data_IF_254685757568
#
_entry.id   IF_254685757568
#
_cell.length_a   1.000
_cell.length_b   1.000
_cell.length_c   1.000
_cell.angle_alpha   90.00
_cell.angle_beta   90.00
_cell.angle_gamma   90.00
#
_symmetry.space_group_name_H-M   'P 1'
#
loop_
_entity.id
_entity.type
_entity.pdbx_description
1 polymer ?
#
# COMPACT_ATOMS: atom_id res chain seq x y z
N UNK A 1 12.65 7.62 21.26
CA UNK A 1 13.52 7.39 20.74
C UNK A 1 13.21 8.47 19.66
N UNK A 2 15.06 9.57 19.00
CA UNK A 2 14.60 10.10 18.22
C UNK A 2 14.87 9.39 16.81
N UNK A 3 13.75 9.69 15.55
CA UNK A 3 13.88 9.10 14.04
C UNK A 3 15.08 8.60 13.77
N UNK A 4 16.53 9.56 13.92
CA UNK A 4 18.09 9.02 13.66
C UNK A 4 18.36 7.63 14.52
N UNK A 5 17.74 7.78 15.52
CA UNK A 5 18.40 6.63 16.85
C UNK A 5 17.84 5.20 15.96
N UNK A 6 16.94 5.22 15.76
CA UNK A 6 15.84 4.22 15.68
C UNK A 6 16.41 3.70 14.06
N UNK A 7 16.83 4.73 13.47
CA UNK A 7 17.91 4.32 11.99
C UNK A 7 18.97 3.59 12.46
N UNK A 8 19.59 4.37 13.04
CA UNK A 8 21.30 3.82 13.39
C UNK A 8 20.58 2.17 14.24
N UNK A 9 19.95 2.15 15.22
CA UNK A 9 19.76 0.71 15.41
C UNK A 9 19.13 -0.34 14.38
N UNK A 10 18.57 0.11 13.43
CA UNK A 10 18.24 -0.79 12.52
C UNK A 10 19.18 -1.31 11.73
N UNK A 11 19.52 -0.20 10.99
CA UNK A 11 21.35 -0.62 10.58
C UNK A 11 21.92 -1.61 11.34
N UNK A 12 22.22 -1.43 12.67
CA UNK A 12 23.11 -2.39 13.35
C UNK A 12 22.34 -3.69 13.29
N UNK A 13 21.02 -3.93 13.45
CA UNK A 13 20.28 -4.98 13.55
C UNK A 13 20.51 -5.62 12.39
N UNK A 14 20.60 -4.78 11.39
CA UNK A 14 20.19 -5.37 9.39
C UNK A 14 21.73 -5.83 9.57
N UNK A 15 22.84 -5.50 9.89
CA UNK A 15 24.46 -5.83 9.60
C UNK A 15 24.92 -7.10 10.76
N UNK A 16 23.85 -7.28 12.05
CA UNK A 16 24.22 -8.40 13.20
C UNK A 16 22.75 -8.64 13.62
N UNK A 17 22.57 -9.93 12.94
CA UNK A 17 21.14 -10.55 13.38
C UNK A 17 20.92 -11.20 14.56
N UNK A 18 22.14 -11.36 15.77
CA UNK A 18 22.26 -11.53 16.69
C UNK A 18 21.61 -10.65 17.38
N UNK A 19 21.40 -9.53 17.61
CA UNK A 19 20.52 -8.23 17.93
C UNK A 19 19.36 -8.22 17.83
N UNK A 20 18.46 -9.35 17.09
CA UNK A 20 17.29 -9.23 17.52
C UNK A 20 16.60 -10.01 18.77
N UNK A 21 17.77 -10.40 19.67
CA UNK A 21 17.35 -10.88 20.53
C UNK A 21 16.86 -10.09 21.95
N UNK A 22 17.45 -8.96 21.47
CA UNK A 22 17.51 -7.31 22.59
C UNK A 22 16.09 -6.60 22.80
N UNK A 23 15.84 -6.90 23.89
CA UNK A 23 14.58 -5.85 24.25
C UNK A 23 14.46 -5.20 23.56
N UNK A 24 15.66 -3.81 23.57
CA UNK A 24 15.91 -2.92 23.28
C UNK A 24 15.81 -2.45 21.53
N UNK A 25 15.94 -3.31 21.38
CA UNK A 25 16.21 -3.83 19.87
C UNK A 25 14.54 -4.07 19.03
N UNK A 26 14.25 -4.90 19.66
CA UNK A 26 12.09 -5.01 19.55
C UNK A 26 11.36 -4.16 20.02
N UNK A 27 11.75 -3.74 21.01
CA UNK A 27 11.10 -2.27 21.34
C UNK A 27 11.24 -1.24 19.97
N UNK A 28 12.65 -0.55 19.48
CA UNK A 28 12.45 0.13 18.45
C UNK A 28 12.16 -0.59 16.65
N UNK A 29 12.12 -1.99 16.85
CA UNK A 29 11.18 -2.27 15.64
C UNK A 29 9.49 -1.95 15.70
N UNK A 30 9.41 -2.27 16.78
CA UNK A 30 7.83 -2.01 17.38
C UNK A 30 7.59 -0.61 17.16
N UNK A 31 8.11 0.34 18.06
CA UNK A 31 8.16 1.57 17.36
C UNK A 31 8.26 2.25 16.22
N UNK A 32 9.24 1.66 15.00
CA UNK A 32 9.12 2.05 13.85
C UNK A 32 7.76 1.58 13.35
N UNK A 33 7.14 0.27 13.16
CA UNK A 33 5.95 -0.37 13.06
C UNK A 33 4.54 0.55 13.29
N UNK A 34 4.77 1.15 14.50
CA UNK A 34 3.87 1.74 15.21
C UNK A 34 3.89 3.30 14.52
N UNK A 35 5.10 3.92 14.06
CA UNK A 35 5.14 4.94 13.29
C UNK A 35 4.58 4.87 12.30
N UNK A 36 5.21 3.64 11.30
CA UNK A 36 4.31 3.48 9.57
C UNK A 36 2.76 3.42 10.04
N UNK A 37 2.38 2.99 10.89
CA UNK A 37 0.94 2.26 11.02
C UNK A 37 -0.31 3.83 11.40
N UNK A 38 0.34 4.57 12.19
CA UNK A 38 0.07 6.10 12.02
C UNK A 38 0.58 6.96 11.03
N UNK A 39 1.14 6.77 10.23
CA UNK A 39 1.92 7.48 8.90
C UNK A 39 2.57 8.56 9.46
N UNK A 40 3.17 8.38 10.51
CA UNK A 40 3.99 9.50 10.44
C UNK A 40 5.49 9.18 10.39
N UNK A 41 5.98 7.93 9.82
CA UNK A 41 7.00 7.51 9.14
C UNK A 41 6.41 7.06 7.52
N UNK A 42 7.15 7.23 6.98
CA UNK A 42 6.57 5.94 5.55
C UNK A 42 8.28 5.50 4.29
N UNK A 43 7.91 4.40 4.14
CA UNK A 43 9.01 3.89 3.06
C UNK A 43 9.23 4.10 1.98
N UNK A 44 8.61 5.30 1.40
CA UNK A 44 9.45 6.36 0.61
C UNK A 44 8.42 8.17 0.79
N UNK A 45 8.67 9.00 0.43
CA UNK A 45 8.52 10.11 0.27
C UNK A 45 8.45 10.76 -0.59
N UNK A 46 7.74 11.78 -1.49
CA UNK A 46 7.50 12.69 -2.40
C UNK A 46 9.14 13.74 -2.30
N UNK A 47 9.94 13.83 -2.83
CA UNK A 47 10.88 14.49 -3.39
C UNK A 47 11.03 15.44 -4.58
N UNK A 48 11.81 16.71 -4.44
CA UNK A 48 12.52 17.11 -6.06
C UNK A 48 12.31 16.71 -7.22
N UNK A 49 13.33 15.64 -6.91
CA UNK A 49 13.84 14.58 -7.77
C UNK A 49 12.96 13.11 -8.18
N UNK A 50 11.72 13.40 -7.66
CA UNK A 50 10.77 12.15 -7.29
C UNK A 50 10.72 11.56 -5.88
N UNK A 51 10.56 10.45 -5.90
CA UNK A 51 10.22 9.75 -4.88
C UNK A 51 11.70 9.18 -4.35
N UNK A 52 12.29 9.40 -3.02
CA UNK A 52 12.99 9.25 -2.03
C UNK A 52 12.48 7.65 -1.37
N UNK A 53 13.13 6.49 -1.90
CA UNK A 53 13.06 5.67 -1.11
C UNK A 53 13.87 5.32 0.63
N UNK A 54 12.90 5.19 1.59
CA UNK A 54 14.07 4.79 2.74
C UNK A 54 14.22 3.44 3.24
N UNK A 55 15.48 2.55 2.64
CA UNK A 55 15.61 1.36 2.67
C UNK A 55 15.64 0.74 4.51
N UNK A 56 16.42 2.00 5.30
CA UNK A 56 16.45 1.74 6.40
C UNK A 56 14.85 0.89 7.25
N UNK A 57 13.67 1.66 6.49
CA UNK A 57 12.18 1.43 6.82
C UNK A 57 11.82 0.36 6.20
N UNK A 58 12.26 0.01 4.93
CA UNK A 58 12.20 -0.97 4.42
C UNK A 58 13.07 -2.66 4.94
N UNK A 59 13.91 -2.07 5.77
CA UNK A 59 14.48 -3.03 6.78
C UNK A 59 13.64 -3.13 8.01
N UNK A 60 13.29 -2.19 8.50
CA UNK A 60 12.60 -2.57 9.57
C UNK A 60 11.35 -3.55 9.91
N UNK A 61 10.91 -2.88 8.88
CA UNK A 61 9.67 -4.34 8.28
C UNK A 61 9.80 -5.51 8.11
N UNK A 62 11.24 -5.58 7.45
CA UNK A 62 11.41 -7.32 7.33
C UNK A 62 12.21 -7.62 8.36
N UNK A 63 12.78 -7.01 9.37
CA UNK A 63 12.96 -7.62 10.73
C UNK A 63 12.38 -8.02 11.53
N UNK A 64 10.93 -7.42 11.72
CA UNK A 64 9.26 -7.38 12.29
C UNK A 64 9.36 -8.54 11.80
N UNK A 65 9.14 -9.82 10.91
CA UNK A 65 8.97 -11.18 10.63
C UNK A 65 9.55 -11.95 11.69
N UNK A 66 10.56 -11.96 11.17
CA UNK A 66 11.35 -12.69 12.42
C UNK A 66 10.99 -12.84 13.91
N UNK A 67 10.93 -11.58 14.43
CA UNK A 67 10.64 -10.85 15.93
C UNK A 67 9.35 -11.45 16.38
N UNK A 68 8.41 -11.32 15.34
CA UNK A 68 7.27 -11.88 15.91
C UNK A 68 7.02 -13.52 15.55
N UNK A 69 6.17 -13.67 16.74
CA UNK A 69 5.84 -15.35 17.07
C UNK A 69 4.60 -15.34 16.12
N UNK A 70 4.13 -16.66 15.60
CA UNK A 70 2.96 -17.28 15.06
C UNK A 70 2.26 -17.66 16.19
N UNK A 71 0.66 -17.10 15.74
CA UNK A 71 -0.43 -17.25 16.85
C UNK A 71 -1.68 -17.59 16.19
N UNK A 72 -2.14 -18.47 17.02
CA UNK A 72 -3.28 -19.05 16.28
C UNK A 72 -4.37 -17.76 16.95
N UNK A 73 -5.64 -17.36 15.51
CA UNK A 73 -6.33 -16.85 16.24
C UNK A 73 -7.88 -17.05 15.98
N UNK A 74 -8.84 -17.63 16.72
CA UNK A 74 -10.53 -18.08 16.03
C UNK A 74 -11.25 -16.93 16.67
N UNK A 75 -12.08 -16.72 15.10
CA UNK A 75 -12.93 -15.55 15.21
C UNK A 75 -14.33 -16.00 14.71
N UNK A 76 -14.99 -16.33 15.51
CA UNK A 76 -16.38 -17.19 14.57
C UNK A 76 -16.03 -18.36 14.25
N UNK A 77 -16.70 -18.44 13.16
CA UNK A 77 -16.05 -19.75 12.43
C UNK A 77 -14.72 -19.69 11.52
N UNK A 78 -13.78 -19.07 11.86
CA UNK A 78 -12.61 -18.37 10.80
C UNK A 78 -11.21 -19.01 11.67
N UNK A 79 -10.25 -19.41 11.13
CA UNK A 79 -9.09 -19.83 12.13
C UNK A 79 -8.29 -19.43 11.14
N UNK A 80 -7.22 -17.88 11.99
CA UNK A 80 -6.23 -17.42 11.47
C UNK A 80 -4.76 -17.86 12.23
N UNK A 81 -3.85 -18.11 11.26
CA UNK A 81 -2.29 -18.53 11.94
C UNK A 81 -1.11 -18.04 11.23
N UNK A 82 -1.24 -16.55 11.77
CA UNK A 82 -0.33 -15.75 11.55
C UNK A 82 0.34 -14.64 12.39
N UNK A 83 1.58 -14.32 12.36
CA UNK A 83 2.52 -13.32 13.10
C UNK A 83 2.36 -11.91 13.06
N UNK A 84 1.44 -11.44 12.28
CA UNK A 84 1.45 -10.06 11.79
C UNK A 84 -0.12 -9.94 12.62
N UNK A 85 -0.05 -8.76 13.89
CA UNK A 85 -1.32 -8.50 13.72
C UNK A 85 -2.19 -7.67 12.73
N UNK A 86 -3.00 -7.30 12.65
CA UNK A 86 -4.37 -7.07 12.25
C UNK A 86 -4.54 -5.57 12.82
N UNK A 87 -4.87 -4.48 11.57
CA UNK A 87 -5.13 -3.20 11.95
C UNK A 87 -6.77 -3.08 13.01
N UNK A 88 -6.50 -2.05 14.14
CA UNK A 88 -7.45 -2.30 14.85
C UNK A 88 -8.55 -0.55 14.72
N UNK A 89 -9.54 -0.06 15.58
CA UNK A 89 -9.84 1.07 15.78
C UNK A 89 -9.50 2.01 14.69
N UNK A 90 -10.63 1.05 13.60
CA UNK A 90 -10.95 2.67 12.59
C UNK A 90 -12.10 3.40 12.36
N UNK A 91 -12.96 3.21 13.55
CA UNK A 91 -13.94 4.28 13.58
C UNK A 91 -13.20 5.53 14.65
N UNK A 92 -12.01 5.59 15.43
CA UNK A 92 -11.05 6.21 15.93
C UNK A 92 -10.45 7.30 14.90
N UNK A 93 -10.18 6.28 14.11
CA UNK A 93 -9.11 6.85 12.21
C UNK A 93 -10.12 7.58 11.41
N UNK A 94 -11.13 7.32 11.37
CA UNK A 94 -12.11 8.06 9.90
C UNK A 94 -12.03 7.25 9.05
N UNK A 95 -11.57 5.86 9.01
CA UNK A 95 -11.76 4.67 7.97
C UNK A 95 -13.04 4.04 8.13
N UNK A 96 -13.70 3.58 6.85
CA UNK A 96 -14.83 3.13 6.91
C UNK A 96 -13.90 1.58 6.38
N UNK A 97 -14.46 0.33 7.22
CA UNK A 97 -13.85 -1.21 6.64
C UNK A 97 -15.19 -2.07 6.41
N UNK A 98 -15.08 -2.26 5.01
CA UNK A 98 -16.30 -2.90 4.94
C UNK A 98 -15.84 -4.87 5.05
N UNK A 99 -16.52 -5.49 6.18
CA UNK A 99 -16.13 -7.12 6.18
C UNK A 99 -16.13 -7.50 4.91
N UNK A 100 -15.16 -8.74 4.80
CA UNK A 100 -14.14 -8.89 4.85
C UNK A 100 -13.27 -8.55 5.17
N UNK A 101 -12.78 -7.22 4.92
CA UNK A 101 -11.72 -6.09 4.48
C UNK A 101 -10.61 -6.24 5.61
N UNK A 102 -9.22 -6.31 4.99
CA UNK A 102 -7.69 -6.24 6.10
C UNK A 102 -6.94 -5.45 5.86
N UNK A 103 -6.81 -4.98 6.81
CA UNK A 103 -5.40 -4.24 6.90
C UNK A 103 -4.51 -4.94 7.95
N UNK A 104 -3.17 -5.20 7.56
CA UNK A 104 -1.91 -5.13 8.68
C UNK A 104 -1.29 -4.46 9.61
N UNK A 105 -1.13 -4.84 10.87
CA UNK A 105 -0.32 -3.50 11.52
C UNK A 105 0.80 -2.63 10.48
N UNK A 106 0.72 -1.44 10.77
CA UNK A 106 1.84 -1.28 9.81
C UNK A 106 1.61 -0.75 8.65
N UNK A 107 0.08 -0.67 8.22
CA UNK A 107 0.12 -0.18 7.05
C UNK A 107 -0.66 1.24 7.72
N UNK A 108 -0.67 2.08 6.86
CA UNK A 108 -1.38 3.41 6.90
C UNK A 108 -3.06 3.62 6.42
N UNK A 109 -3.69 3.92 6.86
CA UNK A 109 -4.90 4.67 6.15
C UNK A 109 -5.68 5.51 7.01
N UNK A 110 -5.24 6.65 5.88
CA UNK A 110 -6.22 8.25 6.40
C UNK A 110 -7.12 8.41 6.61
N UNK A 111 -7.63 9.32 7.32
CA UNK A 111 -8.98 9.64 7.71
C UNK A 111 -10.00 9.83 6.10
N UNK A 112 -10.97 9.15 6.15
CA UNK A 112 -12.10 9.02 5.32
C UNK A 112 -11.56 8.06 4.12
N UNK A 113 -10.42 7.29 4.01
CA UNK A 113 -10.34 5.86 3.79
C UNK A 113 -11.69 5.26 3.76
N UNK A 114 -11.89 4.56 2.72
CA UNK A 114 -12.72 3.13 2.36
C UNK A 114 -12.55 2.20 2.01
N UNK A 115 -12.41 1.16 3.04
CA UNK A 115 -12.32 -0.22 2.14
C UNK A 115 -13.41 -1.13 2.32
N UNK A 116 -13.55 -1.54 1.05
CA UNK A 116 -14.91 -2.82 0.82
C UNK A 116 -13.91 -3.52 0.79
N UNK A 117 -14.81 -5.02 1.09
CA UNK A 117 -13.76 -6.62 0.73
C UNK A 117 -12.37 -6.21 0.06
N UNK A 118 -11.31 -6.08 0.91
CA UNK A 118 -9.91 -5.72 0.05
C UNK A 118 -9.03 -6.11 1.04
N UNK A 119 -7.70 -5.74 0.57
CA UNK A 119 -6.91 -6.35 1.80
C UNK A 119 -5.25 -5.55 1.22
N UNK A 120 -5.15 -4.74 2.64
CA UNK A 120 -3.68 -3.58 2.46
C UNK A 120 -2.81 -4.20 3.73
N UNK A 121 -1.63 -4.51 2.57
CA UNK A 121 -0.52 -5.04 3.57
C UNK A 121 0.12 -4.24 3.80
N UNK A 122 1.03 -4.34 5.31
CA UNK A 122 2.23 -3.91 6.18
C UNK A 122 3.45 -2.61 5.19
N UNK A 123 3.71 -1.63 5.72
CA UNK A 123 4.12 -0.84 5.26
C UNK A 123 3.79 -0.09 4.02
N UNK A 124 2.49 -0.36 3.72
CA UNK A 124 1.60 0.52 2.53
C UNK A 124 0.92 1.86 3.65
N UNK A 125 0.85 2.83 2.24
CA UNK A 125 0.32 4.10 2.72
C UNK A 125 -0.84 4.82 1.88
N UNK A 126 -1.87 4.75 2.43
CA UNK A 126 -2.85 5.26 1.60
C UNK A 126 -3.73 6.45 2.22
N UNK A 127 -3.33 7.40 1.72
CA UNK A 127 -4.14 9.01 1.94
C UNK A 127 -5.60 8.58 1.67
N UNK A 128 -5.89 10.36 2.22
CA UNK A 128 -6.89 10.39 2.39
C UNK A 128 -8.06 10.34 1.30
N UNK A 129 -9.49 10.30 1.45
CA UNK A 129 -10.57 10.13 0.71
C UNK A 129 -10.53 8.83 -0.89
N UNK A 130 -9.42 8.20 -0.04
CA UNK A 130 -9.01 6.82 -1.62
C UNK A 130 -10.06 6.21 -0.69
N UNK A 131 -10.56 4.57 -1.67
CA UNK A 131 -11.53 3.93 -1.80
C UNK A 131 -10.50 2.68 -2.12
N UNK A 132 -10.35 1.59 -1.81
CA UNK A 132 -10.51 0.62 -1.92
C UNK A 132 -11.07 -0.49 -2.24
N UNK A 133 -11.47 -0.84 -3.65
CA UNK A 133 -13.03 -1.44 -4.19
C UNK A 133 -12.77 -2.82 -3.87
N UNK A 134 -13.49 -3.79 -4.20
CA UNK A 134 -13.80 -4.93 -3.97
C UNK A 134 -12.92 -5.82 -4.57
N UNK A 135 -12.07 -6.86 -3.65
CA UNK A 135 -11.17 -7.70 -4.09
C UNK A 135 -9.57 -6.76 -5.05
N UNK A 136 -9.92 -5.95 -4.12
CA UNK A 136 -8.71 -4.81 -4.69
C UNK A 136 -7.55 -5.18 -3.62
N UNK A 137 -6.39 -5.34 -4.19
CA UNK A 137 -5.13 -5.70 -2.64
C UNK A 137 -4.05 -4.20 -3.24
N UNK A 138 -3.73 -3.74 -2.12
CA UNK A 138 -2.22 -2.97 -1.73
C UNK A 138 -1.44 -3.37 -1.15
N UNK A 139 -0.47 -3.84 -1.90
CA UNK A 139 0.89 -4.54 -1.77
C UNK A 139 2.04 -4.18 -0.83
N UNK A 140 2.99 -4.41 -0.11
CA UNK A 140 4.01 -4.24 0.69
C UNK A 140 4.96 -2.52 0.59
N UNK A 141 4.38 -2.08 1.34
CA UNK A 141 5.17 -0.67 0.91
C UNK A 141 4.51 -0.02 0.36
N UNK A 142 3.48 -0.25 -0.84
CA UNK A 142 2.76 0.85 -1.86
C UNK A 142 2.40 2.00 -1.25
N UNK A 143 2.36 3.08 -2.26
CA UNK A 143 2.36 3.89 -1.82
C UNK A 143 0.96 4.87 -2.31
N UNK A 144 0.13 5.09 -1.75
CA UNK A 144 -1.38 5.31 -2.58
C UNK A 144 -1.62 7.09 -2.45
N UNK A 145 -2.03 7.50 -2.85
CA UNK A 145 -2.59 9.25 -3.07
C UNK A 145 -3.40 9.36 -2.29
N UNK A 146 -4.14 10.76 -2.52
CA UNK A 146 -5.18 11.01 -1.84
C UNK A 146 -6.47 10.73 -3.64
N UNK A 147 -7.73 10.88 -2.60
CA UNK A 147 -8.75 11.01 -3.38
C UNK A 147 -8.60 9.56 -4.80
N UNK A 148 -8.04 8.71 -4.72
CA UNK A 148 -7.38 7.60 -5.49
C UNK A 148 -8.85 6.83 -5.70
N UNK A 149 -9.04 5.83 -6.68
CA UNK A 149 -10.33 5.15 -7.31
C UNK A 149 -9.54 3.96 -7.50
N UNK A 150 -9.02 2.85 -6.42
CA UNK A 150 -8.77 1.47 -6.98
C UNK A 150 -9.99 0.54 -6.97
N UNK A 151 -10.03 0.59 -8.03
CA UNK A 151 -12.02 -0.16 -8.75
C UNK A 151 -11.23 -1.83 -8.34
N UNK A 152 -12.63 -2.84 -8.57
CA UNK A 152 -12.54 -3.92 -7.78
C UNK A 152 -11.53 -5.08 -8.90
N UNK A 153 -10.99 -6.00 -7.84
CA UNK A 153 -9.71 -6.50 -8.35
C UNK A 153 -8.47 -6.07 -8.78
N UNK A 154 -8.51 -4.96 -8.75
CA UNK A 154 -7.20 -4.17 -9.11
C UNK A 154 -5.85 -4.71 -7.92
N UNK A 155 -5.11 -4.95 -9.07
CA UNK A 155 -3.87 -5.51 -7.84
C UNK A 155 -2.64 -4.52 -7.61
N UNK A 156 -2.00 -3.58 -6.67
CA UNK A 156 -1.09 -2.86 -6.36
C UNK A 156 0.28 -3.65 -6.04
N UNK A 157 1.48 -4.55 -6.31
CA UNK A 157 2.41 -4.86 -6.02
C UNK A 157 2.80 -4.55 -5.18
N UNK A 158 3.43 -5.70 -4.00
CA UNK A 158 3.89 -4.74 -2.89
C UNK A 158 5.77 -5.15 -3.40
N UNK A 159 6.51 -4.13 -3.09
CA UNK A 159 8.31 -4.37 -3.08
C UNK A 159 8.72 -3.58 -2.08
N UNK A 160 9.25 -5.04 -1.30
CA UNK A 160 9.67 -5.08 0.38
C UNK A 160 11.15 -5.31 -0.23
N UNK A 161 11.41 -6.38 -1.05
CA UNK A 161 12.34 -6.31 -1.42
C UNK A 161 12.86 -6.42 -3.10
N UNK A 162 13.78 -6.65 -3.52
CA UNK A 162 14.89 -5.46 -3.06
C UNK A 162 14.73 -4.49 -2.47
N UNK A 163 15.88 -4.11 -1.20
CA UNK A 163 15.54 -3.00 -0.56
C UNK A 163 15.48 -1.84 -1.37
N UNK A 164 16.18 -1.49 -2.23
CA UNK A 164 16.94 -0.19 -2.70
C UNK A 164 15.46 0.03 -4.06
N UNK A 165 14.66 -0.97 -4.07
CA UNK A 165 13.73 -1.04 -5.16
C UNK A 165 12.52 0.12 -4.46
N UNK A 166 11.90 0.78 -5.77
CA UNK A 166 11.07 1.73 -5.49
C UNK A 166 9.64 1.16 -4.91
N UNK A 167 8.81 1.54 -4.09
CA UNK A 167 7.56 0.97 -3.89
C UNK A 167 6.92 1.32 -5.09
N UNK A 168 5.68 0.12 -5.26
CA UNK A 168 4.62 1.14 -6.48
C UNK A 168 3.83 2.46 -5.44
N UNK A 169 3.68 3.29 -6.60
CA UNK A 169 3.26 4.68 -6.25
C UNK A 169 2.01 5.11 -7.34
N UNK A 170 1.30 5.41 -6.87
CA UNK A 170 -0.25 5.83 -7.05
C UNK A 170 -0.62 7.33 -6.88
N UNK A 171 -0.03 8.26 -7.31
CA UNK A 171 -0.49 9.44 -7.44
C UNK A 171 -1.76 10.10 -7.20
N UNK A 172 -2.23 11.23 -6.08
CA UNK A 172 -3.43 11.83 -6.24
C UNK A 172 -4.44 11.60 -7.35
N UNK A 173 -5.59 11.50 -7.02
CA UNK A 173 -6.70 11.21 -7.74
C UNK A 173 -6.77 10.50 -8.52
N UNK A 174 -5.67 9.71 -8.97
CA UNK A 174 -5.80 8.25 -10.32
C UNK A 174 -6.70 7.49 -10.28
N UNK A 175 -7.68 6.98 -11.44
CA UNK A 175 -8.20 6.07 -11.19
C UNK A 175 -7.84 4.71 -11.78
N UNK A 176 -8.02 3.72 -11.18
CA UNK A 176 -7.05 2.51 -11.36
C UNK A 176 -8.66 1.47 -11.69
N UNK A 177 -8.81 1.20 -13.52
CA UNK A 177 -10.04 0.64 -13.63
C UNK A 177 -9.57 -0.91 -13.07
N UNK A 178 -11.21 -1.88 -13.40
CA UNK A 178 -11.12 -2.96 -12.29
C UNK A 178 -10.00 -3.88 -13.47
N UNK A 179 -9.69 -4.75 -12.60
CA UNK A 179 -8.38 -5.49 -13.13
C UNK A 179 -7.03 -5.49 -13.36
N UNK A 180 -6.88 -4.03 -13.28
CA UNK A 180 -5.52 -3.28 -13.54
C UNK A 180 -4.55 -3.61 -12.58
N UNK A 181 -3.77 -4.04 -13.35
CA UNK A 181 -2.44 -4.82 -12.23
C UNK A 181 -1.14 -3.90 -12.26
N UNK A 182 -0.92 -3.20 -11.10
CA UNK A 182 0.18 -2.18 -11.51
C UNK A 182 1.76 -2.90 -10.46
N UNK A 183 2.35 -3.26 -10.70
CA UNK A 183 3.42 -3.44 -10.09
C UNK A 183 5.23 -3.24 -10.88
N UNK A 184 5.95 -3.55 -9.51
CA UNK A 184 7.25 -3.41 -10.40
C UNK A 184 7.73 -3.63 -11.70
N UNK A 185 7.81 -2.96 -12.02
CA UNK A 185 8.29 -3.20 -13.79
C UNK A 185 7.08 -3.47 -15.05
N UNK A 186 5.97 -3.14 -14.34
CA UNK A 186 4.79 -3.42 -15.26
C UNK A 186 4.80 -1.82 -15.94
N UNK A 187 5.03 -1.96 -17.26
CA UNK A 187 4.70 -0.91 -18.02
C UNK A 187 3.44 0.02 -18.25
N UNK A 188 3.36 1.20 -17.91
CA UNK A 188 2.25 1.73 -17.66
C UNK A 188 2.24 2.84 -19.13
N UNK A 189 1.31 2.88 -20.21
CA UNK A 189 1.58 3.49 -21.37
C UNK A 189 0.70 4.33 -21.60
N UNK A 190 0.61 5.74 -22.36
CA UNK A 190 1.47 5.57 -23.35
C UNK A 190 3.02 5.77 -23.16
N UNK A 191 3.07 7.05 -22.17
CA UNK A 191 4.70 7.14 -21.74
C UNK A 191 4.85 6.13 -20.64
N UNK A 192 6.16 5.44 -20.67
CA UNK A 192 6.56 4.27 -20.12
C UNK A 192 6.88 4.67 -18.88
N UNK A 193 6.02 4.28 -18.09
CA UNK A 193 6.24 4.49 -16.53
C UNK A 193 6.54 2.95 -15.90
N UNK A 194 7.60 2.87 -14.94
CA UNK A 194 7.05 1.60 -14.34
C UNK A 194 6.44 1.31 -12.56
N UNK A 195 5.74 0.83 -12.53
CA UNK A 195 5.27 0.55 -11.30
C UNK A 195 4.68 1.68 -10.56
N UNK A 196 4.67 3.33 -11.54
CA UNK A 196 3.83 4.46 -11.14
C UNK A 196 3.05 4.98 -11.79
N UNK A 197 1.85 5.16 -11.47
CA UNK A 197 0.89 5.97 -11.96
C UNK A 197 0.83 7.57 -11.53
N UNK A 198 0.89 8.36 -12.50
CA UNK A 198 0.43 9.86 -12.37
C UNK A 198 -0.32 10.58 -11.67
N UNK A 199 -0.64 11.53 -11.42
CA UNK A 199 -1.82 11.99 -10.42
C UNK A 199 -2.91 12.08 -11.60
N UNK A 200 -4.02 11.84 -11.32
CA UNK A 200 -5.41 12.27 -11.79
C UNK A 200 -5.62 11.33 -13.13
N UNK A 201 -4.80 10.12 -13.46
CA UNK A 201 -4.87 9.15 -14.57
C UNK A 201 -5.70 8.30 -14.27
N UNK A 202 -6.09 7.97 -15.74
CA UNK A 202 -7.47 6.76 -15.65
C UNK A 202 -6.76 5.96 -16.30
N UNK A 203 -6.55 4.69 -16.14
CA UNK A 203 -5.91 3.48 -16.14
C UNK A 203 -7.10 2.24 -16.23
N UNK A 204 -6.54 1.59 -17.31
CA UNK A 204 -7.33 0.51 -17.82
C UNK A 204 -6.05 -0.67 -17.58
N UNK A 205 -6.62 -1.89 -17.65
CA UNK A 205 -6.34 -3.22 -18.34
C UNK A 205 -5.63 -3.30 -19.75
N UNK A 206 -4.88 -3.70 -19.94
CA UNK A 206 -4.00 -3.52 -21.36
C UNK A 206 -2.92 -5.12 -21.52
N UNK A 207 -2.77 -5.10 -22.72
CA UNK A 207 -1.30 -5.82 -23.26
C UNK A 207 -0.58 -5.05 -24.76
N UNK A 208 0.42 -5.84 -24.31
CA UNK A 208 1.37 -5.55 -25.54
C UNK A 208 2.21 -6.47 -26.22
N UNK A 209 2.68 -6.48 -27.25
CA UNK A 209 3.17 -7.21 -28.47
C UNK A 209 4.48 -7.56 -27.97
N UNK A 210 5.19 -8.37 -27.33
CA UNK A 210 6.76 -8.60 -27.35
C UNK A 210 7.53 -10.21 -27.75
N UNK A 211 8.38 -9.67 -28.66
CA UNK A 211 9.11 -11.02 -29.05
C UNK A 211 9.87 -11.40 -27.66
N UNK A 212 9.66 -12.79 -27.51
CA UNK A 212 10.58 -13.70 -26.96
C UNK A 212 11.49 -14.51 -28.20
N UNK A 213 12.55 -15.56 -27.39
CA UNK A 213 13.04 -16.48 -28.15
C UNK A 213 11.65 -17.48 -29.25
N UNK A 214 10.95 -17.93 -28.00
CA UNK A 214 9.62 -18.65 -28.57
C UNK A 214 8.90 -17.93 -29.28
N UNK A 215 8.77 -17.04 -29.60
CA UNK A 215 7.86 -16.23 -30.86
C UNK A 215 7.43 -15.31 -29.90
N UNK A 216 6.75 -14.39 -30.69
CA UNK A 216 5.69 -12.84 -29.71
C UNK A 216 4.44 -13.51 -29.37
N UNK A 217 4.29 -13.18 -27.93
CA UNK A 217 3.19 -13.64 -27.31
C UNK A 217 2.73 -11.96 -26.42
N UNK A 218 1.67 -11.36 -26.40
CA UNK A 218 1.27 -10.61 -25.20
C UNK A 218 1.19 -10.56 -24.34
N UNK A 219 2.10 -9.42 -23.54
CA UNK A 219 2.17 -9.10 -22.35
C UNK A 219 1.58 -8.20 -21.82
N UNK A 220 1.01 -8.59 -20.57
CA UNK A 220 0.53 -7.55 -19.89
C UNK A 220 0.80 -6.44 -19.63
N UNK A 221 -0.04 -5.25 -19.86
CA UNK A 221 0.49 -3.75 -19.00
C UNK A 221 -0.73 -2.73 -18.50
N UNK A 222 -0.39 -1.79 -17.49
CA UNK A 222 -1.45 -1.07 -17.51
C UNK A 222 -1.63 0.19 -18.95
N UNK A 223 -2.87 0.07 -18.95
CA UNK A 223 -2.66 1.66 -20.12
C UNK A 223 -3.70 2.73 -19.46
N UNK A 224 -2.52 3.92 -19.45
CA UNK A 224 -3.01 5.37 -18.92
C UNK A 224 -4.12 6.01 -20.32
N UNK A 225 -5.30 5.64 -19.93
CA UNK A 225 -6.28 6.56 -21.27
C UNK A 225 -6.75 8.08 -21.00
N UNK A 226 -5.76 8.35 -19.95
CA UNK A 226 -6.66 10.16 -20.19
C UNK A 226 -6.36 10.08 -18.79
N UNK A 227 -6.77 11.26 -18.49
CA UNK A 227 -7.13 11.87 -17.02
C UNK A 227 -8.50 12.03 -16.59
N UNK A 228 -8.74 12.06 -15.45
CA UNK A 228 -10.32 12.39 -14.31
C UNK A 228 -10.51 12.90 -15.15
N UNK A 229 -11.89 13.07 -15.35
CA UNK A 229 -12.90 14.62 -15.72
C UNK A 229 -13.77 14.24 -14.76
N UNK A 230 -14.55 15.55 -14.69
CA UNK A 230 -15.76 16.00 -13.53
C UNK A 230 -16.85 14.52 -13.31
N UNK A 231 -17.18 14.48 -14.99
CA UNK A 231 -18.27 13.32 -15.01
C UNK A 231 -17.19 11.30 -14.40
N UNK A 232 -16.06 11.63 -14.29
CA UNK A 232 -15.71 10.43 -13.30
C UNK A 232 -15.46 10.68 -12.40
N UNK A 233 -15.12 12.20 -11.52
CA UNK A 233 -15.45 12.51 -10.13
C UNK A 233 -16.68 12.40 -9.53
N UNK A 234 -17.48 12.79 -10.14
CA UNK A 234 -18.91 12.52 -9.52
C UNK A 234 -19.19 10.53 -9.43
N UNK A 235 -18.56 9.98 -9.96
CA UNK A 235 -18.92 8.14 -9.57
C UNK A 235 -17.90 7.77 -9.06
N UNK A 236 -17.07 8.54 -8.07
CA UNK A 236 -16.10 8.45 -7.00
C UNK A 236 -16.60 9.11 -5.82
N UNK A 237 -17.91 9.98 -5.94
CA UNK A 237 -18.19 10.85 -5.47
C UNK A 237 -19.22 10.40 -4.02
N UNK A 238 -20.08 8.80 -4.44
CA UNK A 238 -20.78 8.36 -3.34
C UNK A 238 -20.48 8.29 -2.29
N UNK A 239 -19.52 8.37 -1.71
CA UNK A 239 -18.85 8.99 -0.32
C UNK A 239 -19.27 10.03 0.46
N UNK A 240 -19.08 10.95 -0.82
CA UNK A 240 -18.75 12.62 -0.63
C UNK A 240 -20.44 13.03 -0.02
N UNK A 241 -21.02 12.55 -1.24
CA UNK A 241 -22.60 12.43 -1.00
C UNK A 241 -23.11 11.55 0.20
N UNK A 242 -22.85 11.02 0.71
CA UNK A 242 -23.54 10.08 2.11
C UNK A 242 -22.90 11.18 2.97
N UNK A 243 -21.49 11.53 2.99
CA UNK A 243 -21.24 12.34 4.11
C UNK A 243 -21.69 13.83 4.36
N UNK A 244 -22.53 14.48 2.84
CA UNK A 244 -22.51 15.66 3.08
C UNK A 244 -24.33 15.56 3.54
N UNK A 245 -24.98 13.97 3.84
CA UNK A 245 -26.54 14.03 4.38
C UNK A 245 -26.39 13.29 5.51
N UNK A 246 -24.92 13.65 5.93
CA UNK A 246 -24.49 12.64 7.55
C UNK A 246 -24.74 11.82 7.62
N UNK A 247 -24.91 10.56 6.52
CA UNK A 247 -24.73 9.10 6.90
C UNK A 247 -23.42 8.51 7.10
N UNK A 248 -23.46 7.64 7.98
CA UNK A 248 -22.08 7.26 8.55
C UNK A 248 -21.43 6.41 6.89
N UNK A 249 -20.52 6.86 6.64
CA UNK A 249 -19.56 6.10 5.32
C UNK A 249 -18.94 5.40 5.51
#
# INVERSE_FOLDING_TARGET
>A
MNIKDLQEKIEAVWENRHLLSDEATMKAIDAIIDLLDRGELRVATPSDKGWQVHEWVKKAVILYFPFRKMETKEVGIFEYYDKIPLKHNYEDKGVRVVPPATARRGAYLAPGVVLMPSYVNIGAYVDSGTMVDTWATVGSCAQVGKNVHISGGVGIGGVLEPLQAAPVVIEDGAFLGSRSIIVEGVRVKPVEYKGYVPARSVVIPGSYTKQFPAGAYQVPCALIIGQRKASTDLKTSLNEALRDFNVAV
#
